data_IF_549164274101
#
_entry.id   IF_549164274101
#
_cell.length_a   1.000
_cell.length_b   1.000
_cell.length_c   1.000
_cell.angle_alpha   90.00
_cell.angle_beta   90.00
_cell.angle_gamma   90.00
#
_symmetry.space_group_name_H-M   'P 1'
#
loop_
_entity.id
_entity.type
_entity.pdbx_description
1 polymer ?
#
# COMPACT_ATOMS: atom_id res chain seq x y z
N UNK A 1 -10.72 -24.61 40.29
CA UNK A 1 -11.65 -23.21 39.77
C UNK A 1 -10.89 -22.46 39.17
N UNK A 2 -10.81 -21.98 37.63
CA UNK A 2 -12.07 -22.25 36.35
C UNK A 2 -11.38 -22.08 35.29
N UNK A 3 -11.55 -22.84 34.36
CA UNK A 3 -11.89 -22.45 33.23
C UNK A 3 -11.03 -22.07 32.20
N UNK A 4 -10.20 -22.81 31.55
CA UNK A 4 -9.70 -22.62 29.81
C UNK A 4 -10.43 -23.47 28.98
N UNK A 5 -11.89 -23.11 28.61
CA UNK A 5 -12.14 -23.81 27.59
C UNK A 5 -12.98 -22.80 26.43
N UNK A 6 -11.79 -22.80 25.53
CA UNK A 6 -12.81 -21.74 24.15
C UNK A 6 -11.20 -21.55 23.55
N UNK A 7 -11.39 -22.07 22.46
CA UNK A 7 -10.29 -21.17 21.35
C UNK A 7 -9.49 -22.23 20.23
N UNK A 8 -9.07 -23.18 20.75
CA UNK A 8 -8.03 -24.26 20.30
C UNK A 8 -8.55 -25.19 19.02
N UNK A 9 -10.07 -24.12 18.44
CA UNK A 9 -10.70 -25.33 17.11
C UNK A 9 -10.17 -24.98 15.90
N UNK A 10 -9.45 -23.96 15.52
CA UNK A 10 -9.04 -23.07 13.98
C UNK A 10 -7.69 -23.65 13.08
N UNK A 11 -7.07 -24.20 13.58
CA UNK A 11 -5.56 -24.45 13.34
C UNK A 11 -5.80 -25.95 12.74
N UNK A 12 -5.34 -26.04 11.53
CA UNK A 12 -4.83 -27.09 10.79
C UNK A 12 -3.98 -28.48 10.92
N UNK A 13 -3.89 -29.39 11.63
CA UNK A 13 -3.66 -30.76 12.17
C UNK A 13 -1.59 -30.47 11.73
N UNK A 14 -1.44 -30.23 10.79
CA UNK A 14 -0.04 -30.25 10.93
C UNK A 14 0.55 -28.69 11.70
N UNK A 15 -0.07 -27.88 11.85
CA UNK A 15 0.46 -26.63 12.72
C UNK A 15 0.40 -26.97 13.95
N UNK A 16 -0.46 -28.16 14.87
CA UNK A 16 -0.89 -28.67 16.24
C UNK A 16 0.81 -29.27 16.25
N UNK A 17 1.34 -29.88 15.20
CA UNK A 17 2.42 -30.82 15.32
C UNK A 17 3.88 -29.57 15.49
N UNK A 18 4.19 -28.36 15.24
CA UNK A 18 4.91 -27.60 15.29
C UNK A 18 4.38 -26.72 16.67
N UNK A 19 3.34 -26.35 17.35
CA UNK A 19 3.03 -25.60 18.17
C UNK A 19 3.25 -26.76 19.57
N UNK A 20 3.66 -28.07 19.70
CA UNK A 20 3.78 -28.97 20.77
C UNK A 20 5.42 -28.87 21.03
N UNK A 21 6.38 -28.35 19.75
CA UNK A 21 7.63 -28.60 20.47
C UNK A 21 8.07 -26.83 20.63
N UNK A 22 6.96 -25.84 20.68
CA UNK A 22 7.02 -24.80 21.75
C UNK A 22 6.94 -24.61 23.10
N UNK A 23 7.63 -23.83 23.97
CA UNK A 23 7.87 -24.00 25.19
C UNK A 23 6.39 -23.07 25.60
N UNK A 24 5.97 -23.44 26.50
CA UNK A 24 4.62 -22.50 26.77
C UNK A 24 4.89 -21.31 27.46
N UNK A 25 5.89 -20.77 27.28
CA UNK A 25 6.48 -19.27 27.50
C UNK A 25 6.12 -18.37 25.82
N UNK A 26 6.37 -19.49 25.23
CA UNK A 26 6.50 -18.63 23.47
C UNK A 26 4.93 -18.54 23.44
N UNK A 27 3.86 -19.44 23.84
CA UNK A 27 2.84 -19.66 23.22
C UNK A 27 2.02 -18.08 23.85
N UNK A 28 2.69 -18.06 24.99
CA UNK A 28 1.68 -16.86 25.91
C UNK A 28 2.12 -15.01 25.14
N UNK A 29 3.61 -15.28 24.57
CA UNK A 29 3.74 -14.10 24.01
C UNK A 29 3.43 -13.69 22.75
N UNK A 30 2.62 -15.03 22.21
CA UNK A 30 2.07 -14.66 20.67
C UNK A 30 1.00 -14.10 21.03
N UNK A 31 -0.24 -14.43 21.92
CA UNK A 31 -1.26 -13.98 22.41
C UNK A 31 -1.04 -12.23 22.62
N UNK A 32 -0.21 -12.28 23.31
CA UNK A 32 0.31 -11.06 23.99
C UNK A 32 0.73 -10.01 22.74
N UNK A 33 1.55 -10.18 21.85
CA UNK A 33 1.66 -9.81 20.69
C UNK A 33 0.78 -9.34 19.81
N UNK A 34 -0.48 -9.94 19.69
CA UNK A 34 -1.68 -10.69 18.78
C UNK A 34 -2.30 -8.91 19.35
N UNK A 35 -2.30 -8.91 21.30
CA UNK A 35 -3.53 -8.17 22.09
C UNK A 35 -2.80 -6.89 22.13
N UNK A 36 -1.31 -6.84 21.32
CA UNK A 36 -0.95 -5.54 21.81
C UNK A 36 -0.50 -4.57 20.44
N UNK A 37 -1.70 -4.59 19.95
CA UNK A 37 -1.52 -3.40 18.52
C UNK A 37 -2.02 -1.97 19.24
N UNK A 38 -1.29 -0.81 19.20
CA UNK A 38 -1.78 0.02 19.60
C UNK A 38 -2.86 0.80 18.85
N UNK A 39 -2.78 0.30 18.05
CA UNK A 39 -4.39 0.43 16.73
C UNK A 39 -5.23 -0.96 17.14
N UNK A 40 -6.74 -0.50 16.87
CA UNK A 40 -7.59 -1.92 17.25
C UNK A 40 -7.40 -2.57 15.72
N UNK A 41 -7.63 -4.34 15.98
CA UNK A 41 -6.91 -4.70 14.49
C UNK A 41 -8.34 -4.15 13.44
N UNK A 42 -9.29 -3.81 13.70
CA UNK A 42 -10.54 -3.36 12.83
C UNK A 42 -9.97 -2.06 12.25
N UNK A 43 -8.97 -1.22 12.92
CA UNK A 43 -8.76 0.07 12.19
C UNK A 43 -7.07 0.12 11.55
N UNK A 44 -6.67 -0.84 11.86
CA UNK A 44 -5.28 -1.76 10.92
C UNK A 44 -6.04 -1.88 9.56
N UNK A 45 -7.24 -2.99 9.48
CA UNK A 45 -7.74 -3.60 8.49
C UNK A 45 -8.66 -2.39 7.46
N UNK A 46 -9.20 -1.24 8.46
CA UNK A 46 -9.64 -0.82 7.50
C UNK A 46 -8.39 0.88 6.34
N UNK A 47 -7.65 0.97 7.33
CA UNK A 47 -6.12 2.05 6.55
C UNK A 47 -5.99 1.22 5.49
N UNK A 48 -5.45 -0.75 5.60
CA UNK A 48 -5.25 -1.35 4.66
C UNK A 48 -6.22 -0.91 3.59
N UNK A 49 -7.31 -1.52 3.53
CA UNK A 49 -8.36 -1.92 2.76
C UNK A 49 -8.77 -0.28 2.17
N UNK A 50 -8.67 0.67 2.98
CA UNK A 50 -8.82 2.03 2.30
C UNK A 50 -7.47 2.45 1.22
N UNK A 51 -6.43 1.92 1.48
CA UNK A 51 -5.01 2.39 0.86
C UNK A 51 -5.26 1.57 -0.34
N UNK A 52 -6.00 -0.24 -0.61
CA UNK A 52 -5.86 -0.69 -1.70
C UNK A 52 -7.42 -0.05 -2.77
N UNK A 53 -8.73 0.10 -1.39
CA UNK A 53 -9.38 0.67 -2.63
C UNK A 53 -9.07 2.00 -3.35
N UNK A 54 -8.19 3.02 -3.17
CA UNK A 54 -7.98 4.33 -3.51
C UNK A 54 -6.96 3.94 -4.61
N UNK A 55 -5.87 2.95 -4.16
CA UNK A 55 -4.65 2.52 -5.08
C UNK A 55 -5.31 1.70 -6.72
N UNK A 56 -6.43 0.78 -6.10
CA UNK A 56 -7.61 0.53 -7.08
C UNK A 56 -8.39 1.76 -8.17
N UNK A 57 -8.75 2.91 -7.58
CA UNK A 57 -8.81 3.87 -8.41
C UNK A 57 -7.82 4.61 -9.19
N UNK A 58 -6.82 4.77 -8.74
CA UNK A 58 -5.51 5.12 -9.60
C UNK A 58 -5.63 3.99 -10.47
N UNK A 59 -5.57 3.33 -10.34
CA UNK A 59 -4.66 1.70 -11.23
C UNK A 59 -6.14 1.75 -12.28
N UNK A 60 -6.87 1.46 -12.33
CA UNK A 60 -8.11 1.19 -12.91
C UNK A 60 -8.13 1.13 -14.50
N UNK A 61 -8.00 2.88 -14.82
CA UNK A 61 -7.51 3.43 -16.19
C UNK A 61 -6.19 3.00 -16.70
N UNK A 62 -5.14 2.25 -15.91
CA UNK A 62 -4.11 1.47 -16.42
C UNK A 62 -4.29 0.25 -16.53
N UNK A 63 -5.25 -0.86 -15.88
CA UNK A 63 -5.72 -1.57 -16.39
C UNK A 63 -6.96 -1.93 -17.42
N UNK A 64 -7.53 -1.09 -17.57
CA UNK A 64 -8.38 -0.90 -18.94
C UNK A 64 -7.51 -0.85 -20.29
N UNK A 65 -6.75 -0.05 -20.23
CA UNK A 65 -5.54 0.43 -21.87
C UNK A 65 -4.76 0.03 -21.29
N UNK A 66 -4.42 -1.47 -20.58
CA UNK A 66 -3.60 -2.61 -20.68
C UNK A 66 -2.08 -2.14 -20.51
N UNK A 67 -1.71 -0.95 -19.52
CA UNK A 67 -0.55 -0.80 -19.19
C UNK A 67 0.29 -1.22 -18.39
N UNK A 68 1.65 -0.97 -18.62
CA UNK A 68 2.60 -1.92 -17.81
C UNK A 68 2.19 -2.28 -16.26
N UNK A 69 1.64 -1.34 -15.68
CA UNK A 69 1.52 -1.87 -13.95
C UNK A 69 -0.55 -0.98 -13.61
N UNK A 70 -1.25 -2.37 -13.81
CA UNK A 70 -2.20 -1.99 -13.78
C UNK A 70 -2.93 -1.65 -12.49
N UNK A 71 -4.33 -2.27 -12.41
CA UNK A 71 -4.74 -2.24 -10.79
C UNK A 71 -4.00 -2.93 -9.68
N UNK A 72 -3.67 -4.20 -10.20
CA UNK A 72 -2.94 -5.05 -8.66
C UNK A 72 -1.91 -4.53 -8.28
N UNK A 73 -1.16 -3.72 -9.09
CA UNK A 73 0.27 -2.98 -8.72
C UNK A 73 -0.31 -2.03 -7.69
N UNK A 74 -1.04 -1.34 -8.58
CA UNK A 74 -1.45 0.38 -7.81
C UNK A 74 -2.23 0.12 -5.97
N UNK A 75 -2.84 -1.47 -6.51
CA UNK A 75 -3.25 -1.47 -4.81
C UNK A 75 -2.54 -2.29 -3.75
N UNK A 76 -1.17 -2.99 -4.47
CA UNK A 76 -0.30 -3.45 -3.71
C UNK A 76 0.85 -2.27 -3.78
N UNK A 77 1.17 -1.56 -3.88
CA UNK A 77 2.02 -0.20 -3.15
C UNK A 77 1.46 0.94 -2.69
N UNK A 78 0.07 1.32 -3.25
CA UNK A 78 -0.89 1.29 -1.54
C UNK A 78 -0.95 1.05 -0.63
N UNK A 79 -1.01 -0.17 -0.38
CA UNK A 79 -1.11 -1.10 1.01
C UNK A 79 -0.33 -1.24 1.25
N UNK A 80 0.74 -1.85 0.52
CA UNK A 80 2.71 -1.37 1.52
C UNK A 80 2.81 -0.22 1.78
N UNK A 81 2.54 0.94 1.26
CA UNK A 81 3.11 2.34 1.75
C UNK A 81 2.04 2.48 3.35
N UNK A 82 0.57 2.30 2.85
CA UNK A 82 0.16 2.32 4.62
C UNK A 82 0.25 1.32 5.12
N UNK A 83 0.68 0.21 5.34
CA UNK A 83 1.17 -0.87 6.39
C UNK A 83 2.42 -0.22 6.71
N UNK A 84 3.78 0.52 6.08
CA UNK A 84 4.53 0.95 6.81
C UNK A 84 4.55 2.11 7.50
N UNK A 85 3.76 3.41 6.82
CA UNK A 85 3.28 3.88 8.29
C UNK A 85 2.56 4.06 8.87
N UNK A 86 1.67 2.74 9.59
CA UNK A 86 1.20 1.74 10.48
C UNK A 86 2.50 1.28 11.54
N UNK A 87 3.41 0.73 10.59
CA UNK A 87 4.61 0.15 11.73
C UNK A 87 5.19 1.09 11.94
N UNK A 88 5.38 2.74 11.39
CA UNK A 88 6.16 3.62 11.77
C UNK A 88 5.19 4.23 13.16
N UNK A 89 3.82 4.12 13.39
CA UNK A 89 3.01 4.57 14.04
C UNK A 89 3.30 3.99 15.71
N UNK A 90 2.94 2.42 15.01
CA UNK A 90 3.16 1.63 16.35
C UNK A 90 4.64 1.23 16.37
N UNK A 91 5.74 1.34 16.08
CA UNK A 91 6.82 1.61 16.81
C UNK A 91 7.31 3.51 17.35
N UNK A 92 6.83 4.03 17.02
CA UNK A 92 7.41 5.45 17.67
C UNK A 92 5.87 5.40 18.81
N UNK A 93 4.80 4.79 18.80
CA UNK A 93 4.03 4.90 20.48
C UNK A 93 4.51 4.13 21.34
N UNK A 94 5.47 3.35 21.09
CA UNK A 94 6.11 2.22 21.99
C UNK A 94 7.48 3.24 22.44
N UNK A 95 7.64 4.06 21.95
CA UNK A 95 8.82 4.65 22.71
C UNK A 95 8.27 5.59 23.97
N UNK A 96 9.56 5.11 25.09
CA UNK A 96 9.00 5.97 26.36
C UNK A 96 8.87 7.42 26.12
N UNK A 97 8.20 8.48 26.59
CA UNK A 97 8.26 9.69 26.58
C UNK A 97 9.40 10.63 27.15
N UNK A 98 10.13 9.40 28.25
CA UNK A 98 11.25 10.03 28.90
C UNK A 98 12.30 10.00 28.58
N UNK A 99 12.73 9.11 27.60
CA UNK A 99 14.11 8.84 26.78
C UNK A 99 13.88 10.21 25.79
N UNK A 100 13.76 11.08 25.73
CA UNK A 100 14.04 12.12 24.46
C UNK A 100 14.31 12.00 23.05
N UNK A 101 13.93 10.74 22.60
CA UNK A 101 13.74 9.85 21.24
C UNK A 101 12.67 10.43 21.09
N UNK A 102 12.35 11.51 19.94
CA UNK A 102 11.42 11.56 19.41
C UNK A 102 11.64 11.14 18.11
N UNK A 103 10.47 10.08 17.92
CA UNK A 103 10.63 9.37 16.52
C UNK A 103 9.87 10.56 15.43
N UNK A 104 10.88 10.81 14.13
CA UNK A 104 10.16 11.87 13.27
C UNK A 104 9.31 10.95 12.05
N UNK A 105 8.47 11.48 11.97
CA UNK A 105 7.42 10.42 11.00
C UNK A 105 7.83 11.36 9.41
N UNK A 106 8.47 12.05 9.05
CA UNK A 106 9.64 12.51 7.76
C UNK A 106 10.10 11.61 7.31
N UNK A 107 10.90 11.02 7.92
CA UNK A 107 11.95 10.23 8.00
C UNK A 107 11.65 8.51 6.94
N UNK A 108 10.30 8.45 7.33
CA UNK A 108 9.62 6.98 6.71
C UNK A 108 8.77 7.18 5.84
N UNK A 109 8.08 8.92 5.77
CA UNK A 109 8.00 9.20 4.54
C UNK A 109 8.75 9.21 3.27
N UNK A 110 9.66 9.93 3.61
CA UNK A 110 11.01 9.54 2.61
C UNK A 110 11.58 8.27 2.05
N UNK A 111 11.71 7.48 3.40
CA UNK A 111 12.19 5.89 2.79
C UNK A 111 11.01 5.23 1.66
N UNK A 112 9.86 5.68 1.73
CA UNK A 112 8.41 5.09 1.42
C UNK A 112 8.31 5.70 -0.06
N UNK A 113 8.60 7.37 -0.15
CA UNK A 113 8.71 7.99 -1.13
C UNK A 113 9.71 7.63 -2.25
N UNK A 114 10.93 7.38 -1.98
CA UNK A 114 12.14 6.82 -2.54
C UNK A 114 12.15 5.31 -3.39
N UNK A 115 11.65 4.25 -2.12
CA UNK A 115 11.49 3.37 -2.50
C UNK A 115 10.12 2.94 -3.75
N UNK A 116 8.91 4.20 -3.76
CA UNK A 116 8.04 3.75 -5.14
C UNK A 116 8.42 4.42 -5.95
N UNK A 117 9.52 5.80 -5.65
CA UNK A 117 10.13 5.89 -7.06
C UNK A 117 11.19 4.81 -8.01
N UNK A 118 11.49 3.98 -7.06
CA UNK A 118 12.42 3.04 -7.45
C UNK A 118 11.29 2.25 -8.31
N UNK A 119 10.63 1.66 -7.50
CA UNK A 119 9.67 0.88 -8.47
C UNK A 119 8.73 1.52 -9.50
N UNK A 120 8.57 2.72 -9.93
CA UNK A 120 8.32 3.74 -10.77
C UNK A 120 8.90 3.92 -11.85
N UNK A 121 10.55 3.94 -11.90
CA UNK A 121 11.02 3.65 -12.30
C UNK A 121 11.42 2.80 -13.28
N UNK A 122 10.97 1.36 -12.85
CA UNK A 122 11.42 0.16 -13.25
C UNK A 122 9.65 0.08 -14.86
N UNK A 123 9.03 1.19 -14.26
CA UNK A 123 7.69 1.33 -15.15
C UNK A 123 7.79 1.66 -16.72
N UNK A 124 9.01 2.74 -16.49
CA UNK A 124 9.35 3.39 -17.73
C UNK A 124 10.13 2.40 -18.65
N UNK A 125 9.71 2.11 -19.71
CA UNK A 125 10.70 1.47 -20.57
C UNK A 125 10.68 2.69 -21.98
N UNK A 126 12.00 2.18 -22.83
CA UNK A 126 12.63 3.30 -23.71
C UNK A 126 12.62 2.17 -24.89
N UNK A 127 11.91 2.36 -26.05
CA UNK A 127 11.61 1.09 -26.96
C UNK A 127 11.54 2.06 -28.85
N UNK A 128 12.86 2.05 -29.37
CA UNK A 128 12.70 2.51 -30.59
C UNK A 128 12.66 4.54 -30.68
N UNK A 129 13.39 4.91 -29.52
CA UNK A 129 13.21 5.97 -29.43
C UNK A 129 12.43 7.07 -28.45
N UNK A 130 11.32 6.10 -28.42
CA UNK A 130 9.97 6.81 -27.72
C UNK A 130 10.30 6.27 -26.04
N UNK A 131 9.75 7.01 -25.01
CA UNK A 131 9.69 6.93 -23.73
C UNK A 131 8.26 6.34 -23.47
N UNK A 132 8.21 5.38 -22.93
CA UNK A 132 6.56 4.74 -22.29
C UNK A 132 6.68 4.56 -20.97
N UNK A 133 5.64 4.75 -20.39
CA UNK A 133 5.24 4.50 -18.88
C UNK A 133 5.69 5.32 -18.10
N UNK A 134 5.73 6.51 -18.60
CA UNK A 134 5.63 7.92 -17.55
C UNK A 134 4.66 8.21 -16.61
N UNK A 135 4.02 7.97 -17.20
CA UNK A 135 2.24 8.17 -16.37
C UNK A 135 1.95 7.03 -15.74
N UNK A 136 2.35 5.82 -15.94
CA UNK A 136 2.07 4.91 -15.25
C UNK A 136 3.30 5.13 -14.30
N UNK A 137 4.44 5.29 -14.16
CA UNK A 137 5.33 5.33 -13.42
C UNK A 137 4.56 6.77 -12.13
N UNK A 138 4.37 7.62 -12.72
CA UNK A 138 3.91 8.70 -11.85
C UNK A 138 2.08 8.40 -10.94
N UNK A 139 1.57 7.14 -12.10
CA UNK A 139 0.70 6.86 -10.82
C UNK A 139 0.66 5.69 -10.11
N UNK A 140 1.91 5.42 -9.86
CA UNK A 140 2.59 4.06 -8.87
C UNK A 140 2.98 5.08 -7.66
N UNK A 141 3.84 6.26 -8.04
CA UNK A 141 4.30 6.84 -7.31
C UNK A 141 3.13 7.85 -6.08
N UNK A 142 2.24 8.61 -6.72
CA UNK A 142 0.46 9.12 -6.11
C UNK A 142 0.34 7.55 -5.65
N UNK A 143 -0.17 6.75 -6.05
CA UNK A 143 -0.76 5.28 -5.16
C UNK A 143 0.17 5.25 -3.68
N UNK A 144 1.70 5.20 -3.87
CA UNK A 144 2.40 5.28 -2.52
C UNK A 144 2.20 6.08 -2.08
N UNK A 145 2.08 7.36 -2.10
CA UNK A 145 1.71 8.82 -1.61
C UNK A 145 0.11 8.50 -0.65
N UNK A 146 -0.73 8.11 -1.01
CA UNK A 146 -1.83 7.86 -0.73
C UNK A 146 -2.38 6.73 0.01
N UNK A 147 -1.34 5.88 -0.25
CA UNK A 147 -0.98 4.64 0.67
C UNK A 147 -0.91 5.23 2.26
N UNK A 148 0.13 6.14 2.18
CA UNK A 148 0.93 6.67 2.99
C UNK A 148 0.23 7.19 3.97
N UNK A 149 -0.98 8.46 3.44
CA UNK A 149 -1.86 9.28 3.90
C UNK A 149 -2.75 8.18 4.69
N UNK A 150 -3.60 7.45 4.10
CA UNK A 150 -4.31 6.11 4.38
C UNK A 150 -3.54 5.66 5.76
N UNK A 151 -2.43 4.89 5.57
CA UNK A 151 -1.52 4.59 6.68
C UNK A 151 -1.47 5.38 8.17
N UNK A 152 -1.25 7.29 7.79
CA UNK A 152 -1.35 7.86 9.04
C UNK A 152 -2.60 8.14 9.32
N UNK A 153 -3.46 7.81 8.72
CA UNK A 153 -4.94 8.09 9.33
C UNK A 153 -5.79 9.11 8.45
N UNK A 154 -4.72 9.94 7.55
CA UNK A 154 -5.54 11.30 6.98
C UNK A 154 -5.87 10.54 5.50
N UNK A 155 -7.40 10.49 5.76
CA UNK A 155 -8.26 9.72 4.99
C UNK A 155 -8.89 11.05 4.19
N UNK A 156 -9.01 12.46 4.83
CA UNK A 156 -9.35 13.44 3.55
C UNK A 156 -8.83 13.49 2.59
N UNK A 157 -7.42 13.92 3.17
CA UNK A 157 -5.84 14.16 2.31
C UNK A 157 -5.78 13.14 1.11
N UNK A 158 -5.83 11.35 1.70
CA UNK A 158 -5.74 10.61 0.70
C UNK A 158 -6.98 10.44 -0.39
N UNK A 159 -7.76 10.81 0.15
CA UNK A 159 -8.53 10.53 -0.94
C UNK A 159 -8.71 12.00 -1.91
N UNK A 160 -8.65 12.90 -1.85
CA UNK A 160 -8.27 14.38 -2.69
C UNK A 160 -7.65 13.86 -3.33
N UNK A 161 -6.30 13.45 -3.07
CA UNK A 161 -4.98 13.22 -3.58
C UNK A 161 -5.28 12.17 -5.21
N UNK A 162 -6.27 11.13 -4.28
CA UNK A 162 -6.71 9.77 -5.33
C UNK A 162 -7.62 10.46 -6.02
N UNK A 163 -8.94 10.84 -6.45
CA UNK A 163 -9.55 11.63 -6.82
C UNK A 163 -8.77 12.35 -7.95
N UNK A 164 -8.47 13.34 -7.83
CA UNK A 164 -7.29 14.52 -8.55
C UNK A 164 -6.46 13.81 -9.41
N UNK A 165 -5.48 12.66 -8.67
CA UNK A 165 -5.00 12.05 -9.87
C UNK A 165 -5.28 11.09 -10.79
N UNK A 166 -6.47 10.63 -10.35
CA UNK A 166 -8.04 9.78 -11.46
C UNK A 166 -8.12 10.96 -12.33
N UNK A 167 -8.56 11.85 -11.68
CA UNK A 167 -9.15 12.79 -12.89
C UNK A 167 -8.04 13.31 -13.74
N UNK A 168 -7.09 13.72 -13.58
CA UNK A 168 -5.72 13.79 -14.37
C UNK A 168 -5.46 12.58 -15.28
N UNK A 169 -5.59 11.39 -14.25
CA UNK A 169 -5.26 9.97 -15.45
C UNK A 169 -6.18 9.89 -16.66
N UNK A 170 -7.30 9.98 -16.22
CA UNK A 170 -8.57 9.23 -16.83
C UNK A 170 -9.07 11.29 -18.18
N UNK A 171 -9.38 11.37 -17.81
CA UNK A 171 -9.83 12.99 -18.32
C UNK A 171 -8.94 13.49 -19.66
N UNK A 172 -7.67 14.05 -19.02
CA UNK A 172 -6.28 13.77 -19.87
C UNK A 172 -5.86 12.81 -20.74
N UNK A 173 -5.96 11.47 -20.26
CA UNK A 173 -5.67 10.08 -21.20
C UNK A 173 -7.07 10.24 -22.16
N UNK A 174 -8.41 10.12 -22.00
CA UNK A 174 -9.01 10.58 -22.96
C UNK A 174 -9.27 11.83 -24.19
N UNK A 175 -8.85 12.52 -23.74
CA UNK A 175 -8.86 13.96 -24.33
C UNK A 175 -8.04 13.64 -25.60
N UNK A 176 -6.73 13.09 -24.93
CA UNK A 176 -5.59 12.84 -25.67
C UNK A 176 -5.48 11.80 -27.21
N UNK A 177 -6.88 11.06 -26.41
CA UNK A 177 -7.77 9.86 -27.36
C UNK A 177 -8.56 10.28 -28.74
N UNK A 178 -8.77 11.19 -28.05
CA UNK A 178 -9.76 11.66 -29.02
C UNK A 178 -9.47 12.83 -29.79
N UNK A 179 -8.29 13.60 -29.59
CA UNK A 179 -7.47 14.81 -30.59
C UNK A 179 -6.01 13.64 -31.40
N UNK A 180 -5.81 13.00 -31.23
CA UNK A 180 -5.06 12.19 -31.51
C UNK A 180 -4.18 12.01 -33.35
N UNK A 181 -3.82 12.54 -33.63
CA UNK A 181 -4.04 12.70 -35.32
C UNK A 181 -3.78 11.08 -35.76
N UNK A 182 -4.58 10.64 -36.87
CA UNK A 182 -4.78 9.59 -37.40
C UNK A 182 -3.04 9.41 -38.34
N UNK A 183 -2.98 8.57 -37.66
CA UNK A 183 -1.25 7.50 -38.59
C UNK A 183 -2.22 6.99 -39.59
N UNK A 184 -1.66 7.90 -40.81
CA UNK A 184 -1.67 7.59 -42.39
C UNK A 184 -0.64 5.62 -42.20
N UNK A 185 -1.14 4.73 -42.22
CA UNK A 185 -0.49 3.87 -42.50
C UNK A 185 0.09 3.85 -43.96
N UNK A 186 1.57 4.50 -44.17
CA UNK A 186 2.15 4.28 -44.78
C UNK A 186 2.42 2.86 -45.17
N UNK A 187 2.13 2.60 -46.41
CA UNK A 187 2.75 1.41 -47.05
C UNK A 187 3.98 1.41 -47.31
N UNK A 188 4.79 0.64 -47.06
CA UNK A 188 6.51 0.02 -48.05
C UNK A 188 6.65 -0.90 -47.41
#
# INVERSE_FOLDING_TARGET
MAGCKAGAAFLPPAVWRFALLLPDDVMIDLESLAASSLLGHGVVAARLAMAGLLGAVIGIDREVNQRSAGLRTHMLVGMASAFFAILATEIVGRIPENTGATGDPVRIIEAVTAGVAFLAAGAIIRSGGMVEGVTTAAGLWLAGAVGLACGLGLWTLATIAAVLGFLVITVLGWVTYRLGPKRESGSD
#
